data_IF_771152221878
#
_entry.id   IF_771152221878
#
_cell.length_a   1.000
_cell.length_b   1.000
_cell.length_c   1.000
_cell.angle_alpha   90.00
_cell.angle_beta   90.00
_cell.angle_gamma   90.00
#
_symmetry.space_group_name_H-M   'P 1'
#
loop_
_entity.id
_entity.type
_entity.pdbx_description
1 polymer ?
#
# COMPACT_ATOMS: atom_id res chain seq x y z
N UNK A 1 -24.40 -29.24 -33.39
CA UNK A 1 -23.47 -28.94 -31.85
C UNK A 1 -22.62 -29.63 -31.70
N UNK A 2 -21.34 -28.96 -32.26
CA UNK A 2 -20.19 -29.45 -31.87
C UNK A 2 -19.13 -27.77 -31.29
N UNK A 3 -19.15 -27.09 -31.45
CA UNK A 3 -18.62 -25.62 -31.37
C UNK A 3 -18.97 -24.96 -30.16
N UNK A 4 -19.84 -25.22 -29.52
CA UNK A 4 -19.82 -24.74 -27.91
C UNK A 4 -19.29 -25.46 -26.46
N UNK A 5 -18.98 -26.80 -26.98
CA UNK A 5 -17.91 -27.24 -25.83
C UNK A 5 -16.79 -27.46 -26.11
N UNK A 6 -16.35 -26.93 -27.07
CA UNK A 6 -14.84 -26.12 -26.53
C UNK A 6 -14.84 -25.08 -26.17
N UNK A 7 -15.50 -24.26 -26.56
CA UNK A 7 -14.91 -23.20 -25.52
C UNK A 7 -14.96 -22.54 -24.08
N UNK A 8 -16.21 -23.48 -23.81
CA UNK A 8 -16.65 -23.93 -22.29
C UNK A 8 -15.14 -24.48 -21.28
N UNK A 9 -14.80 -25.57 -22.20
CA UNK A 9 -13.57 -25.75 -21.76
C UNK A 9 -12.21 -25.18 -21.79
N UNK A 10 -12.30 -24.38 -22.69
CA UNK A 10 -11.11 -22.89 -22.92
C UNK A 10 -11.28 -22.24 -21.71
N UNK A 11 -12.16 -21.42 -21.63
CA UNK A 11 -12.54 -20.67 -20.58
C UNK A 11 -12.08 -21.17 -18.94
N UNK A 12 -12.73 -22.18 -18.53
CA UNK A 12 -12.10 -23.16 -17.26
C UNK A 12 -10.87 -23.24 -16.72
N UNK A 13 -10.16 -23.75 -18.16
CA UNK A 13 -8.55 -23.37 -18.09
C UNK A 13 -7.90 -22.40 -17.67
N UNK A 14 -8.13 -21.77 -18.86
CA UNK A 14 -7.88 -19.81 -18.51
C UNK A 14 -7.93 -19.36 -17.22
N UNK A 15 -8.96 -19.45 -16.49
CA UNK A 15 -9.06 -19.17 -15.17
C UNK A 15 -8.65 -19.70 -14.22
N UNK A 16 -8.32 -21.15 -14.53
CA UNK A 16 -7.36 -22.05 -13.56
C UNK A 16 -6.25 -21.51 -13.39
N UNK A 17 -5.52 -21.03 -14.61
CA UNK A 17 -4.19 -19.92 -15.13
C UNK A 17 -3.62 -19.17 -14.34
N UNK A 18 -4.78 -18.19 -14.44
CA UNK A 18 -4.39 -16.80 -14.39
C UNK A 18 -4.63 -16.41 -12.22
N UNK A 19 -5.46 -17.74 -11.80
CA UNK A 19 -5.71 -18.04 -10.28
C UNK A 19 -3.97 -18.45 -9.98
N UNK A 20 -3.48 -19.37 -10.23
CA UNK A 20 -2.67 -20.27 -10.25
C UNK A 20 -0.92 -19.28 -10.35
N UNK A 21 -1.34 -18.60 -11.43
CA UNK A 21 -0.03 -17.11 -11.48
C UNK A 21 -0.09 -16.79 -10.49
N UNK A 22 -1.46 -16.10 -10.16
CA UNK A 22 -1.12 -15.11 -9.15
C UNK A 22 -0.81 -15.01 -8.06
N UNK A 23 -1.25 -16.23 -7.38
CA UNK A 23 -0.50 -17.33 -5.98
C UNK A 23 0.65 -17.30 -5.95
N UNK A 24 1.22 -17.67 -7.10
CA UNK A 24 2.95 -18.26 -7.20
C UNK A 24 3.11 -16.71 -6.66
N UNK A 25 3.11 -15.77 -8.00
CA UNK A 25 3.64 -14.12 -7.77
C UNK A 25 3.69 -13.87 -6.37
N UNK A 26 2.70 -13.86 -5.66
CA UNK A 26 2.10 -13.61 -4.43
C UNK A 26 3.00 -14.54 -3.25
N UNK A 27 2.97 -15.57 -3.62
CA UNK A 27 4.19 -16.26 -2.63
C UNK A 27 6.00 -15.74 -2.92
N UNK A 28 5.86 -15.61 -3.99
CA UNK A 28 7.58 -15.72 -4.47
C UNK A 28 7.90 -14.07 -3.42
N UNK A 29 6.63 -13.01 -3.69
CA UNK A 29 7.23 -11.36 -3.35
C UNK A 29 7.39 -11.49 -1.69
N UNK A 30 6.67 -12.76 -0.69
CA UNK A 30 6.73 -12.82 0.47
C UNK A 30 7.23 -14.16 1.01
N UNK A 31 8.34 -14.87 0.17
CA UNK A 31 8.88 -16.00 0.57
C UNK A 31 9.97 -15.55 1.38
N UNK A 32 10.15 -14.22 1.98
CA UNK A 32 11.31 -13.41 2.68
C UNK A 32 10.14 -12.78 3.78
N UNK A 33 10.46 -12.40 4.79
CA UNK A 33 9.85 -11.02 5.11
C UNK A 33 10.40 -10.26 4.51
N UNK A 34 9.26 -9.13 3.71
CA UNK A 34 9.86 -8.01 3.28
C UNK A 34 10.08 -6.85 3.95
N UNK A 35 11.81 -6.75 3.11
CA UNK A 35 12.52 -5.47 3.71
C UNK A 35 12.71 -4.17 3.15
N UNK A 36 12.44 -2.82 3.63
CA UNK A 36 12.16 -1.88 2.93
C UNK A 36 12.59 -0.56 4.47
N UNK A 37 12.14 0.33 3.27
CA UNK A 37 12.15 1.79 4.12
C UNK A 37 10.65 2.41 3.93
N UNK A 38 10.16 3.31 4.52
CA UNK A 38 8.75 3.70 5.20
C UNK A 38 9.54 5.00 5.73
N UNK A 39 8.48 6.32 5.36
CA UNK A 39 8.71 7.40 4.89
C UNK A 39 8.45 8.18 6.58
N UNK A 40 7.45 7.45 7.58
CA UNK A 40 6.66 7.74 8.57
C UNK A 40 7.63 8.03 9.73
N UNK A 41 8.56 7.74 10.17
CA UNK A 41 9.36 8.14 11.47
C UNK A 41 10.53 9.36 10.91
N UNK A 42 10.39 9.35 9.80
CA UNK A 42 11.35 10.43 8.99
C UNK A 42 10.59 11.55 8.49
N UNK A 43 9.56 11.48 8.11
CA UNK A 43 8.63 12.41 7.59
C UNK A 43 7.09 12.91 7.70
N UNK A 44 6.78 11.49 8.78
CA UNK A 44 5.34 11.33 9.28
C UNK A 44 4.32 11.27 8.10
N UNK A 45 3.25 12.67 8.17
CA UNK A 45 2.40 12.93 6.59
C UNK A 45 3.23 13.84 5.85
N UNK A 46 4.30 14.50 5.69
CA UNK A 46 4.74 15.48 5.30
C UNK A 46 5.94 15.35 3.80
N UNK A 47 6.08 13.87 3.12
CA UNK A 47 6.65 13.82 2.81
C UNK A 47 6.40 13.84 1.25
N UNK A 48 7.22 14.24 0.55
CA UNK A 48 7.02 14.70 -1.17
C UNK A 48 8.06 13.76 -1.65
N UNK A 49 7.71 14.07 -3.24
CA UNK A 49 8.08 13.31 -4.11
C UNK A 49 9.43 13.58 -4.49
N UNK A 50 10.81 14.65 -3.98
CA UNK A 50 11.52 14.29 -4.46
C UNK A 50 12.35 13.73 -2.96
N UNK A 51 12.13 13.96 -1.64
CA UNK A 51 12.60 13.68 -0.42
C UNK A 51 12.42 11.93 -1.01
N UNK A 52 11.17 11.41 -1.92
CA UNK A 52 10.91 10.28 -1.14
C UNK A 52 12.13 8.78 -2.35
N UNK A 53 12.13 10.29 -3.70
CA UNK A 53 12.77 9.67 -5.14
C UNK A 53 14.44 9.66 -4.66
N UNK A 54 14.34 10.24 -3.31
CA UNK A 54 16.11 10.43 -3.19
C UNK A 54 16.35 9.49 -2.55
N UNK A 55 15.64 9.10 -1.37
CA UNK A 55 15.78 7.68 0.13
C UNK A 55 15.43 6.44 -1.00
N UNK A 56 14.68 6.45 -1.81
CA UNK A 56 14.70 5.44 -3.18
C UNK A 56 15.56 5.02 -3.77
N UNK A 57 16.61 6.10 -4.41
CA UNK A 57 17.74 6.06 -4.99
C UNK A 57 18.86 5.25 -4.03
N UNK A 58 18.87 5.91 -2.47
CA UNK A 58 20.08 5.53 -1.87
C UNK A 58 19.70 4.00 -1.52
N UNK A 59 18.12 3.56 -1.22
CA UNK A 59 17.62 1.92 -1.43
C UNK A 59 18.24 1.62 -2.12
N UNK A 60 18.25 1.99 -3.55
CA UNK A 60 18.61 0.99 -4.99
C UNK A 60 20.53 0.53 -4.55
N UNK A 61 20.99 2.12 -4.50
CA UNK A 61 22.18 1.78 -4.69
C UNK A 61 22.96 1.16 -3.34
N UNK A 62 22.67 1.22 -2.00
CA UNK A 62 22.93 0.75 -0.82
C UNK A 62 22.63 -0.77 -0.11
N UNK A 63 21.06 -0.31 -0.33
CA UNK A 63 20.43 -1.50 0.96
C UNK A 63 20.11 -2.96 -0.36
N UNK A 64 19.32 -2.50 -1.39
CA UNK A 64 18.78 -3.34 -2.51
C UNK A 64 19.86 -4.66 -2.90
N UNK A 65 21.27 -4.59 -2.58
CA UNK A 65 22.28 -5.84 -2.68
C UNK A 65 22.04 -6.47 -1.69
N UNK A 66 21.91 -5.86 -0.75
CA UNK A 66 21.48 -6.87 0.70
C UNK A 66 20.12 -6.94 1.12
N UNK A 67 19.05 -6.62 -0.13
CA UNK A 67 17.73 -7.40 -0.62
C UNK A 67 16.74 -6.41 0.08
N UNK A 68 16.92 -5.03 0.35
CA UNK A 68 15.96 -3.82 1.16
C UNK A 68 15.26 -3.42 -0.59
N UNK A 69 14.43 -3.80 -0.54
CA UNK A 69 13.37 -3.70 -1.88
C UNK A 69 11.95 -2.88 -2.10
N UNK A 70 11.29 -2.73 -0.91
CA UNK A 70 10.36 -2.05 -0.70
C UNK A 70 10.27 -0.51 -0.66
N UNK A 71 10.45 0.27 -1.06
CA UNK A 71 10.30 1.86 -0.87
C UNK A 71 8.60 2.30 -0.81
N UNK A 72 8.21 3.07 0.54
CA UNK A 72 6.92 2.73 1.17
C UNK A 72 6.75 4.44 1.41
N UNK A 73 5.54 4.90 0.89
CA UNK A 73 5.23 6.34 1.39
C UNK A 73 4.06 6.50 2.21
N UNK A 74 4.60 6.61 3.27
CA UNK A 74 3.35 6.40 4.56
C UNK A 74 3.03 8.00 4.68
N UNK A 75 1.81 8.39 5.88
CA UNK A 75 0.57 8.44 5.12
C UNK A 75 -0.09 9.35 5.00
N UNK A 76 -1.23 9.43 4.83
CA UNK A 76 -1.65 10.96 4.51
C UNK A 76 -1.60 11.54 3.27
N UNK A 77 -0.84 10.85 2.15
CA UNK A 77 -0.16 11.23 1.18
C UNK A 77 -0.93 12.20 0.10
N UNK A 78 -2.31 12.09 0.60
CA UNK A 78 -3.68 12.45 -0.13
C UNK A 78 -3.53 13.93 0.55
N UNK A 79 -3.36 14.33 1.82
CA UNK A 79 -3.36 15.49 2.45
C UNK A 79 -2.93 16.56 1.99
N UNK A 80 -3.52 17.72 1.82
CA UNK A 80 -2.83 18.92 1.15
C UNK A 80 -2.38 19.31 2.41
N UNK A 81 -0.99 19.95 1.97
CA UNK A 81 -0.45 21.11 2.59
C UNK A 81 -0.52 22.45 2.48
N UNK A 82 -1.13 23.02 3.52
CA UNK A 82 -1.56 24.45 4.27
C UNK A 82 -2.09 24.93 5.02
N UNK A 83 -2.15 26.26 5.32
CA UNK A 83 -2.58 26.40 6.53
C UNK A 83 -3.38 25.64 6.93
N UNK A 84 -3.89 25.48 8.25
CA UNK A 84 -4.71 24.90 8.95
C UNK A 84 -4.71 23.01 8.81
N UNK A 85 -3.93 22.39 7.96
CA UNK A 85 -3.86 21.23 7.69
C UNK A 85 -3.14 20.11 9.00
N UNK A 86 -3.10 19.53 9.01
CA UNK A 86 -2.15 18.28 9.99
C UNK A 86 -3.03 16.77 10.31
N UNK A 87 -2.68 16.46 10.81
CA UNK A 87 -3.25 14.68 10.79
C UNK A 87 -4.66 14.64 10.55
N UNK A 88 -4.72 15.36 11.19
CA UNK A 88 -6.59 14.94 11.96
C UNK A 88 -7.95 16.48 11.53
N UNK A 89 -7.08 16.75 10.19
CA UNK A 89 -7.80 18.01 9.70
C UNK A 89 -8.91 17.40 8.53
N UNK A 90 -9.99 18.03 8.67
CA UNK A 90 -11.06 18.15 7.97
C UNK A 90 -11.39 18.68 6.64
N UNK A 91 -11.21 18.45 5.82
CA UNK A 91 -11.54 19.36 4.78
C UNK A 91 -10.29 19.83 3.34
N UNK A 92 -8.99 19.00 4.12
CA UNK A 92 -7.63 19.01 3.48
C UNK A 92 -7.45 18.09 2.48
N UNK A 93 -8.62 16.69 2.31
CA UNK A 93 -8.04 15.46 1.31
C UNK A 93 -8.12 15.59 -0.34
N UNK A 94 -7.59 15.51 -0.63
CA UNK A 94 -7.20 15.57 -2.54
C UNK A 94 -8.25 14.31 -2.98
N UNK A 95 -9.12 14.10 -3.46
CA UNK A 95 -9.75 13.22 -3.51
C UNK A 95 -10.68 13.39 -5.14
N UNK A 96 -10.89 12.19 -5.65
CA UNK A 96 -11.40 12.37 -7.28
C UNK A 96 -12.67 12.43 -6.60
N UNK A 97 -13.63 12.39 -8.16
CA UNK A 97 -15.28 12.54 -8.10
C UNK A 97 -15.79 11.26 -7.95
N UNK A 98 -15.17 10.09 -7.14
CA UNK A 98 -15.61 8.75 -6.77
C UNK A 98 -15.16 8.98 -5.55
N UNK A 99 -14.76 9.86 -4.79
CA UNK A 99 -14.32 9.83 -3.19
C UNK A 99 -12.93 9.09 -3.41
N UNK A 100 -12.31 8.70 -3.96
CA UNK A 100 -10.39 8.07 -4.37
C UNK A 100 -9.68 9.33 -3.79
N UNK A 101 -8.69 8.58 -2.43
CA UNK A 101 -7.71 9.92 -2.90
C UNK A 101 -6.70 9.70 -3.53
N UNK A 102 -6.35 10.53 -4.25
CA UNK A 102 -5.05 10.94 -5.32
C UNK A 102 -3.60 11.55 -4.69
N UNK A 103 -2.75 11.55 -4.86
CA UNK A 103 -1.55 12.21 -4.20
C UNK A 103 -1.86 13.60 -4.40
N UNK A 104 -1.71 14.43 -3.45
CA UNK A 104 -1.57 15.95 -3.20
C UNK A 104 -0.50 16.74 -4.40
N UNK A 105 -0.92 16.91 -5.83
CA UNK A 105 -0.38 17.40 -6.87
C UNK A 105 1.00 18.39 -6.27
N UNK A 106 0.84 19.14 -5.24
CA UNK A 106 2.09 19.97 -4.34
C UNK A 106 3.20 18.89 -4.45
N UNK A 107 2.86 18.27 -3.06
CA UNK A 107 3.87 17.05 -2.88
C UNK A 107 4.40 15.88 -3.71
N UNK A 108 3.59 15.47 -4.80
CA UNK A 108 3.82 15.06 -5.82
C UNK A 108 3.79 15.20 -6.85
N UNK A 109 3.85 16.17 -7.80
CA UNK A 109 3.80 17.21 -9.18
C UNK A 109 4.02 16.14 -10.11
N UNK A 110 4.66 15.04 -10.41
CA UNK A 110 4.55 13.76 -11.45
C UNK A 110 2.99 13.04 -11.70
N UNK A 111 2.30 13.07 -10.98
CA UNK A 111 0.88 12.90 -10.35
C UNK A 111 0.12 13.72 -11.00
N UNK A 112 0.48 14.92 -11.35
CA UNK A 112 -1.07 16.00 -11.68
C UNK A 112 -1.23 15.23 -13.20
N UNK A 113 -2.71 15.58 -13.38
CA UNK A 113 -3.21 15.50 -14.34
C UNK A 113 -3.78 14.08 -14.60
N UNK A 114 -4.24 13.07 -13.38
CA UNK A 114 -4.03 12.39 -13.09
C UNK A 114 -3.27 11.13 -13.21
N UNK A 115 -2.07 11.33 -13.32
CA UNK A 115 -1.20 10.23 -12.90
C UNK A 115 -0.91 9.40 -12.08
N UNK A 116 -1.22 10.16 -10.91
CA UNK A 116 -0.96 9.39 -9.62
C UNK A 116 0.12 8.91 -9.32
N UNK A 117 0.43 7.57 -8.84
CA UNK A 117 1.85 7.31 -8.38
C UNK A 117 2.48 6.48 -9.49
N UNK A 118 1.55 6.48 -10.72
CA UNK A 118 2.48 5.84 -11.33
C UNK A 118 3.70 6.21 -12.29
N UNK A 119 3.92 7.18 -12.64
CA UNK A 119 5.17 8.11 -12.60
C UNK A 119 6.66 7.89 -11.38
N UNK A 120 5.73 7.79 -9.99
CA UNK A 120 6.72 7.39 -8.92
C UNK A 120 7.30 6.39 -9.15
N UNK A 121 6.08 4.75 -8.88
CA UNK A 121 6.52 3.63 -9.01
C UNK A 121 7.44 3.45 -10.30
N UNK A 122 6.74 3.77 -11.49
CA UNK A 122 7.73 3.88 -12.83
C UNK A 122 9.10 3.98 -12.30
N UNK A 123 9.68 5.26 -11.84
CA UNK A 123 11.39 5.59 -11.41
C UNK A 123 12.00 4.36 -10.53
N UNK A 124 10.64 3.78 -9.36
CA UNK A 124 11.65 2.82 -8.63
C UNK A 124 11.60 1.97 -9.08
N UNK A 125 10.54 1.17 -9.63
CA UNK A 125 10.76 0.30 -10.58
C UNK A 125 12.06 -0.03 -11.43
N UNK A 126 12.48 1.19 -12.16
CA UNK A 126 13.90 1.53 -13.01
C UNK A 126 14.81 1.84 -12.25
N UNK A 127 14.72 1.45 -10.92
CA UNK A 127 15.82 1.46 -9.65
C UNK A 127 16.04 0.08 -9.68
N UNK A 128 15.17 -0.71 -9.82
CA UNK A 128 15.27 -2.39 -8.95
C UNK A 128 14.05 -2.48 -8.35
N UNK A 129 13.78 -1.49 -7.85
CA UNK A 129 12.69 -1.40 -5.93
C UNK A 129 11.50 -1.97 -6.52
N UNK A 130 11.18 -2.06 -5.75
CA UNK A 130 8.96 -2.43 -5.28
C UNK A 130 8.47 -0.87 -5.02
N UNK A 131 7.52 -0.64 -5.19
CA UNK A 131 6.77 0.56 -4.77
C UNK A 131 5.59 -0.11 -3.85
N UNK A 132 5.26 0.86 -2.78
CA UNK A 132 4.01 0.93 -1.67
C UNK A 132 3.62 1.82 -1.34
N UNK A 133 2.20 1.81 -0.83
CA UNK A 133 1.60 2.89 0.11
C UNK A 133 0.81 2.74 0.76
N UNK A 134 0.72 3.62 1.99
CA UNK A 134 -0.30 3.66 3.13
C UNK A 134 -1.48 3.70 2.47
N UNK A 135 -2.57 3.32 2.92
CA UNK A 135 -4.06 3.66 3.01
C UNK A 135 -4.89 3.50 4.52
N UNK A 136 -5.46 4.42 4.79
CA UNK A 136 -6.04 4.27 5.91
C UNK A 136 -7.88 3.52 5.28
N UNK A 137 -8.12 2.78 6.22
CA UNK A 137 -9.32 2.03 6.34
C UNK A 137 -10.42 2.97 6.35
N UNK A 138 -11.44 2.29 5.36
CA UNK A 138 -12.49 2.91 5.05
C UNK A 138 -12.50 4.42 4.06
N UNK A 139 -13.35 4.77 4.33
CA UNK A 139 -14.14 6.11 3.46
C UNK A 139 -13.23 7.60 3.99
N UNK A 140 -12.91 8.31 3.19
CA UNK A 140 -12.76 10.00 3.98
C UNK A 140 -14.24 10.24 4.46
N UNK A 141 -14.00 10.87 5.35
CA UNK A 141 -15.33 11.50 6.26
C UNK A 141 -15.98 13.07 4.70
N UNK A 142 -14.52 13.60 4.57
CA UNK A 142 -14.92 14.46 3.33
C UNK A 142 -15.99 14.07 2.26
N UNK A 143 -15.56 12.87 1.48
CA UNK A 143 -16.28 12.05 0.41
C UNK A 143 -17.82 11.72 0.95
N UNK A 144 -17.85 11.19 2.33
CA UNK A 144 -18.96 10.39 3.12
C UNK A 144 -20.17 11.69 3.08
N UNK A 145 -19.54 13.47 3.60
CA UNK A 145 -20.34 14.60 3.79
C UNK A 145 -20.48 15.01 2.43
N UNK A 146 -19.56 15.26 1.19
CA UNK A 146 -20.16 15.54 -0.25
C UNK A 146 -21.05 14.61 -0.51
N UNK A 147 -21.01 12.98 -0.07
CA UNK A 147 -22.35 12.19 -1.20
C UNK A 147 -21.67 11.68 -2.00
N UNK A 148 -20.04 11.18 -2.18
CA UNK A 148 -19.63 11.28 -3.29
C UNK A 148 -20.30 9.74 -4.10
N UNK A 149 -20.22 9.89 -5.55
CA UNK A 149 -20.77 8.62 -5.79
C UNK A 149 -19.17 7.52 -5.40
N UNK A 150 -19.95 6.56 -5.41
CA UNK A 150 -18.54 5.31 -5.68
C UNK A 150 -18.31 4.33 -6.48
N UNK A 151 -17.31 4.71 -7.50
CA UNK A 151 -16.95 3.75 -8.48
C UNK A 151 -17.09 2.46 -8.45
N UNK A 152 -18.37 1.91 -9.37
CA UNK A 152 -18.52 0.27 -9.31
C UNK A 152 -17.74 -1.10 -9.23
N UNK A 153 -17.82 -1.72 -8.40
CA UNK A 153 -17.15 -2.96 -8.23
C UNK A 153 -16.44 -3.55 -9.40
N UNK A 154 -16.99 -3.91 -10.35
CA UNK A 154 -16.73 -4.21 -12.27
C UNK A 154 -15.79 -3.73 -12.42
N UNK A 155 -15.50 -2.35 -12.24
CA UNK A 155 -14.32 -1.57 -12.99
C UNK A 155 -13.37 -1.84 -11.93
N UNK A 156 -13.65 -1.82 -11.17
CA UNK A 156 -12.54 -2.12 -9.98
C UNK A 156 -11.56 -3.45 -10.16
N UNK A 157 -12.70 -4.69 -10.20
CA UNK A 157 -12.26 -5.87 -10.27
C UNK A 157 -11.19 -6.14 -11.48
N UNK A 158 -11.51 -5.26 -12.71
CA UNK A 158 -10.67 -5.30 -13.96
C UNK A 158 -8.99 -5.03 -13.87
N UNK A 159 -9.19 -4.10 -12.55
CA UNK A 159 -7.81 -3.42 -12.09
C UNK A 159 -6.59 -4.33 -11.33
N UNK A 160 -7.54 -5.53 -10.42
CA UNK A 160 -6.87 -6.39 -9.55
C UNK A 160 -5.98 -7.54 -10.04
N UNK A 161 -5.16 -7.43 -11.11
CA UNK A 161 -4.31 -8.47 -11.63
C UNK A 161 -3.10 -8.48 -11.57
N UNK A 162 -2.72 -7.36 -10.45
CA UNK A 162 -1.49 -7.24 -10.23
C UNK A 162 -1.41 -7.46 -8.85
N UNK A 163 -0.03 -8.29 -8.14
CA UNK A 163 0.42 -8.90 -7.04
C UNK A 163 0.48 -7.89 -5.77
N UNK A 164 0.27 -7.75 -5.05
CA UNK A 164 0.36 -6.63 -3.92
C UNK A 164 0.63 -7.26 -2.48
N UNK A 165 1.84 -7.08 -1.85
CA UNK A 165 1.70 -7.39 -0.40
C UNK A 165 0.98 -6.76 0.55
N UNK A 166 0.57 -7.51 0.95
CA UNK A 166 -0.96 -6.77 2.20
C UNK A 166 -0.11 -6.48 3.35
N UNK A 167 -0.07 -5.53 4.13
CA UNK A 167 0.54 -5.13 5.68
C UNK A 167 -0.42 -4.68 6.02
N UNK A 168 -1.15 -4.85 7.33
CA UNK A 168 -1.83 -4.22 8.36
C UNK A 168 -0.89 -3.55 9.43
N UNK A 169 -2.02 -2.52 10.11
CA UNK A 169 -1.59 -1.48 11.11
C UNK A 169 -2.90 -0.94 12.03
N UNK A 170 -2.81 -0.61 13.15
CA UNK A 170 -1.40 -0.69 14.13
C UNK A 170 -2.06 -2.09 14.69
N UNK A 171 -1.06 -2.10 15.93
CA UNK A 171 -0.73 -4.01 16.71
C UNK A 171 -1.62 -3.36 17.97
N UNK A 172 -2.48 -2.04 18.19
CA UNK A 172 -2.72 -2.02 19.71
C UNK A 172 -3.48 -3.22 20.65
N UNK A 173 -3.84 -3.69 19.91
CA UNK A 173 -5.05 -4.53 20.49
C UNK A 173 -5.38 -5.83 19.74
N UNK A 174 -4.13 -6.36 19.23
CA UNK A 174 -3.63 -7.90 18.90
C UNK A 174 -3.54 -8.79 19.85
N UNK A 175 -4.71 -9.95 19.88
CA UNK A 175 -4.55 -11.07 20.63
C UNK A 175 -3.82 -12.82 19.34
N UNK A 176 -3.36 -13.32 19.85
CA UNK A 176 -3.21 -14.85 19.09
C UNK A 176 -4.62 -15.18 18.53
N UNK A 177 -5.66 -15.36 19.11
CA UNK A 177 -6.87 -15.71 18.14
C UNK A 177 -6.91 -14.61 16.93
N UNK A 178 -7.13 -13.21 16.93
CA UNK A 178 -6.91 -12.25 15.92
C UNK A 178 -5.87 -12.54 14.88
N UNK A 179 -4.52 -13.08 15.25
CA UNK A 179 -3.57 -13.29 14.34
C UNK A 179 -3.72 -15.02 14.02
N UNK A 180 -4.70 -15.51 14.44
CA UNK A 180 -5.09 -17.12 13.87
C UNK A 180 -5.97 -16.59 12.81
N UNK A 181 -7.19 -15.45 12.66
CA UNK A 181 -7.92 -15.21 11.97
C UNK A 181 -7.63 -15.09 10.89
N UNK A 182 -6.60 -13.43 11.02
CA UNK A 182 -5.81 -12.71 9.72
C UNK A 182 -5.26 -13.52 8.63
N UNK A 183 -4.14 -14.56 9.28
CA UNK A 183 -2.60 -14.85 9.21
C UNK A 183 -2.83 -15.55 7.50
N UNK A 184 -4.41 -16.02 7.11
CA UNK A 184 -4.62 -16.50 5.58
C UNK A 184 -4.67 -15.25 5.21
N UNK A 185 -5.03 -14.08 5.28
CA UNK A 185 -5.66 -12.97 4.44
C UNK A 185 -4.43 -11.84 4.27
N UNK A 186 -3.40 -11.93 5.06
CA UNK A 186 -2.29 -10.22 5.09
C UNK A 186 -1.14 -10.89 4.94
N UNK A 187 -0.15 -10.39 4.37
CA UNK A 187 1.18 -11.08 4.11
C UNK A 187 1.81 -10.57 5.43
N UNK A 188 1.97 -9.63 5.98
CA UNK A 188 2.50 -8.74 7.02
C UNK A 188 1.19 -8.45 7.95
N UNK A 189 1.26 -8.51 9.52
CA UNK A 189 0.38 -7.74 10.44
C UNK A 189 1.67 -7.20 11.72
N UNK A 190 0.94 -5.85 12.19
CA UNK A 190 1.47 -5.37 13.47
C UNK A 190 1.25 -5.96 14.80
N UNK A 191 1.81 -6.37 15.36
CA UNK A 191 2.16 -7.42 16.75
C UNK A 191 1.79 -5.92 17.92
N UNK A 192 2.12 -4.97 17.96
CA UNK A 192 2.51 -3.97 18.80
C UNK A 192 1.98 -2.40 18.58
N UNK A 193 2.05 -1.86 19.47
CA UNK A 193 1.79 -0.29 19.07
C UNK A 193 2.53 0.56 17.59
N UNK A 194 2.76 2.02 17.97
CA UNK A 194 3.86 2.61 17.33
C UNK A 194 5.22 2.48 18.10
N UNK A 195 5.98 2.00 17.40
CA UNK A 195 7.38 1.76 17.72
C UNK A 195 8.40 2.60 17.58
N UNK A 196 8.89 3.39 18.62
CA UNK A 196 9.78 4.39 18.98
C UNK A 196 11.23 4.23 19.28
N UNK A 197 12.00 5.49 19.11
CA UNK A 197 13.39 4.94 19.74
C UNK A 197 12.96 4.95 20.96
N UNK A 198 12.75 4.33 21.66
CA UNK A 198 12.19 4.59 23.73
C UNK A 198 12.48 3.13 23.94
N UNK A 199 12.67 2.63 24.77
CA UNK A 199 12.61 1.70 25.64
C UNK A 199 11.56 1.05 26.61
N UNK A 200 10.58 2.05 26.68
CA UNK A 200 9.15 2.02 27.25
C UNK A 200 8.59 1.44 25.24
N UNK A 201 8.65 1.23 24.32
CA UNK A 201 8.01 0.80 22.82
C UNK A 201 8.57 -0.31 22.91
N UNK A 202 9.93 -0.42 22.57
CA UNK A 202 10.29 -1.31 22.39
C UNK A 202 10.29 -3.03 23.15
N UNK A 203 10.26 -2.51 24.89
CA UNK A 203 9.85 -3.53 25.75
C UNK A 203 8.72 -4.39 25.18
N UNK A 204 7.52 -4.04 24.87
CA UNK A 204 6.60 -5.25 24.32
C UNK A 204 6.45 -6.04 23.82
N UNK A 205 7.78 -5.68 22.61
CA UNK A 205 8.02 -6.51 21.46
C UNK A 205 8.34 -8.38 21.96
N UNK A 206 9.40 -8.18 23.49
CA UNK A 206 9.58 -9.10 23.96
C UNK A 206 8.39 -10.00 24.33
N UNK A 207 7.32 -9.51 25.10
CA UNK A 207 6.18 -9.89 25.22
C UNK A 207 5.41 -11.06 24.27
N UNK A 208 5.62 -10.37 23.27
CA UNK A 208 4.70 -11.22 22.28
C UNK A 208 5.35 -12.01 21.33
N UNK A 209 6.71 -12.03 21.44
CA UNK A 209 8.04 -13.16 20.45
C UNK A 209 7.86 -14.29 21.08
N UNK A 210 7.37 -14.27 22.06
CA UNK A 210 7.69 -15.74 22.68
C UNK A 210 6.80 -16.58 22.71
#
# INVERSE_FOLDING_TARGET
MAGMLCVALLLTSLIWSAAGDGRRQQQQLTALPPRGWNSYDSFSWIIDEAAFLDNARIMANRLLPHGYQYAVIDFLWYRRIAPGSGVGAYGFDSMDQWGRPYPDPRRFPSGRGGGGFRPIADKVHAMGLKFGIHLMNGISTQAVNANTPILDVRTILKELERPVVLSISPGTAVTPALAENITQHVDMYRVTGDDWDSWKDVRPHFDVAR
#
